data_IF_922063254864
#
_entry.id   IF_922063254864
#
_cell.length_a   1.000
_cell.length_b   1.000
_cell.length_c   1.000
_cell.angle_alpha   90.00
_cell.angle_beta   90.00
_cell.angle_gamma   90.00
#
_symmetry.space_group_name_H-M   'P 1'
#
loop_
_entity.id
_entity.type
_entity.pdbx_description
1 polymer ?
#
# COMPACT_ATOMS: atom_id res chain seq x y z
N UNK A 1 33.93 44.92 5.81
CA UNK A 1 34.80 43.60 6.16
C UNK A 1 33.69 42.85 5.67
N UNK A 2 34.07 41.35 4.72
CA UNK A 2 32.81 40.89 4.09
C UNK A 2 33.23 39.40 5.28
N UNK A 3 31.94 39.37 5.58
CA UNK A 3 31.60 37.76 6.42
C UNK A 3 31.67 36.95 5.49
N UNK A 4 32.03 35.75 6.04
CA UNK A 4 32.67 34.38 5.13
C UNK A 4 31.41 34.01 6.00
N UNK A 5 30.13 33.47 5.41
CA UNK A 5 29.51 32.23 5.99
C UNK A 5 29.52 30.64 6.02
N UNK A 6 29.57 30.21 6.97
CA UNK A 6 29.41 28.70 6.18
C UNK A 6 28.47 28.26 5.40
N UNK A 7 28.69 27.46 4.37
CA UNK A 7 27.68 27.27 3.17
C UNK A 7 27.76 25.58 2.99
N UNK A 8 26.33 25.50 2.54
CA UNK A 8 26.86 23.54 2.07
C UNK A 8 26.34 22.32 3.10
N UNK A 9 26.49 21.24 2.57
CA UNK A 9 26.15 20.68 3.77
C UNK A 9 27.29 20.67 4.99
N UNK A 10 26.12 20.48 6.02
CA UNK A 10 27.48 20.76 7.34
C UNK A 10 26.45 19.54 8.58
N UNK A 11 27.32 18.76 9.11
CA UNK A 11 26.97 17.93 10.67
C UNK A 11 27.20 18.65 11.85
N UNK A 12 26.25 18.70 12.50
CA UNK A 12 26.67 19.69 13.47
C UNK A 12 25.88 18.60 14.67
N UNK A 13 26.34 18.36 16.17
CA UNK A 13 25.72 17.34 16.96
C UNK A 13 25.10 15.85 16.48
N UNK A 14 25.92 15.56 15.55
CA UNK A 14 25.39 13.99 14.47
C UNK A 14 23.91 14.31 13.67
N UNK A 15 23.51 15.79 13.33
CA UNK A 15 22.36 16.21 12.34
C UNK A 15 23.12 16.88 11.32
N UNK A 16 22.51 16.34 10.30
CA UNK A 16 22.97 17.08 9.03
C UNK A 16 22.19 18.35 8.49
N UNK A 17 22.35 19.61 7.93
CA UNK A 17 22.19 20.95 7.89
C UNK A 17 22.50 21.13 6.51
N UNK A 18 21.69 21.99 5.70
CA UNK A 18 22.54 22.36 4.35
C UNK A 18 22.00 23.95 4.35
N UNK A 19 23.57 25.00 4.36
CA UNK A 19 23.59 26.10 4.48
C UNK A 19 23.35 26.60 3.30
N UNK A 20 22.19 27.98 2.86
CA UNK A 20 22.66 28.76 1.53
C UNK A 20 24.11 29.67 1.59
N UNK A 21 24.08 30.29 0.08
CA UNK A 21 24.88 30.88 0.43
C UNK A 21 25.34 32.78 1.10
N UNK A 22 24.00 32.62 2.07
CA UNK A 22 23.66 33.99 2.91
C UNK A 22 24.10 33.25 4.15
N UNK A 23 24.34 31.89 4.41
CA UNK A 23 24.47 31.19 5.43
C UNK A 23 22.81 31.16 6.44
N UNK A 24 21.94 31.08 5.71
CA UNK A 24 20.83 30.80 6.32
C UNK A 24 20.55 29.20 6.43
N UNK A 25 20.06 28.12 7.23
CA UNK A 25 20.13 27.21 7.34
C UNK A 25 18.32 26.94 6.05
N UNK A 26 18.71 26.37 4.96
CA UNK A 26 17.51 25.72 4.09
C UNK A 26 16.47 24.94 5.12
N UNK A 27 15.32 24.86 4.88
CA UNK A 27 14.05 24.53 4.94
C UNK A 27 13.46 23.74 4.07
N UNK A 28 12.89 22.55 3.98
CA UNK A 28 11.86 22.28 2.90
C UNK A 28 12.87 21.36 1.86
N UNK A 29 12.09 21.53 0.50
CA UNK A 29 12.76 20.80 -0.27
C UNK A 29 13.98 21.67 -1.18
N UNK A 30 15.38 20.85 -0.84
CA UNK A 30 16.28 21.24 -1.35
C UNK A 30 16.76 20.43 -2.60
N UNK A 31 16.96 21.19 -3.95
CA UNK A 31 17.45 20.78 -5.26
C UNK A 31 18.99 20.60 -5.48
N UNK A 32 19.31 19.43 -5.62
CA UNK A 32 20.96 19.69 -6.02
C UNK A 32 21.22 19.13 -7.19
N UNK A 33 21.73 19.83 -8.52
CA UNK A 33 21.43 18.89 -9.33
C UNK A 33 20.30 18.01 -9.83
N UNK A 34 20.71 17.25 -10.06
CA UNK A 34 19.71 15.63 -10.13
C UNK A 34 18.82 15.11 -8.98
N UNK A 35 19.80 15.49 -7.53
CA UNK A 35 18.99 14.79 -6.53
C UNK A 35 17.94 15.93 -5.43
N UNK A 36 17.67 15.32 -4.64
CA UNK A 36 16.40 16.08 -4.06
C UNK A 36 16.55 15.51 -3.02
N UNK A 37 16.93 16.56 -1.81
CA UNK A 37 16.98 16.23 -0.34
C UNK A 37 15.90 17.20 0.46
N UNK A 38 15.30 16.36 1.67
CA UNK A 38 13.97 16.89 2.86
C UNK A 38 14.72 17.32 3.75
N UNK A 39 14.54 18.55 3.60
CA UNK A 39 15.26 19.39 5.31
C UNK A 39 13.57 19.81 6.04
N UNK A 40 13.51 19.13 7.05
CA UNK A 40 12.40 19.38 7.96
C UNK A 40 12.08 20.99 8.16
N UNK A 41 11.07 20.86 7.86
CA UNK A 41 10.37 22.26 7.96
C UNK A 41 10.60 23.54 9.07
N UNK A 42 10.47 22.63 10.72
CA UNK A 42 10.56 22.73 11.68
C UNK A 42 12.00 23.58 12.31
N UNK A 43 13.34 22.76 12.09
CA UNK A 43 14.64 22.96 12.31
C UNK A 43 15.52 22.62 11.22
N UNK A 44 15.20 22.56 10.20
CA UNK A 44 16.50 22.24 9.30
C UNK A 44 17.19 20.90 8.85
N UNK A 45 17.02 20.14 9.83
CA UNK A 45 17.45 18.85 9.54
C UNK A 45 17.23 18.05 8.42
N UNK A 46 18.07 17.08 8.18
CA UNK A 46 17.94 16.51 6.57
C UNK A 46 17.25 15.27 7.11
N UNK A 47 15.98 14.91 6.83
CA UNK A 47 15.41 13.94 7.22
C UNK A 47 14.97 12.84 5.80
N UNK A 48 15.65 11.98 6.27
CA UNK A 48 15.55 10.83 4.87
C UNK A 48 14.40 10.18 5.21
N UNK A 49 13.63 9.53 4.54
CA UNK A 49 12.35 8.80 4.64
C UNK A 49 10.82 9.70 3.50
N UNK A 50 9.83 10.00 4.60
CA UNK A 50 8.63 10.38 3.62
C UNK A 50 8.82 12.10 3.42
N UNK A 51 9.26 12.49 2.45
CA UNK A 51 9.14 13.97 2.02
C UNK A 51 7.69 14.41 1.60
N UNK A 52 6.80 15.33 1.95
CA UNK A 52 5.67 15.94 1.20
C UNK A 52 5.92 17.10 0.56
N UNK A 53 5.67 17.03 -0.55
CA UNK A 53 6.02 17.78 -1.76
C UNK A 53 4.80 17.69 -2.67
N UNK A 54 4.40 19.36 -2.91
CA UNK A 54 3.10 19.54 -3.35
C UNK A 54 1.67 18.67 -2.74
N UNK A 55 1.46 18.15 -1.87
CA UNK A 55 1.06 17.36 -1.35
C UNK A 55 0.95 15.89 -1.72
N UNK A 56 2.09 15.75 -1.83
CA UNK A 56 2.19 13.70 -2.70
C UNK A 56 3.30 13.57 -1.79
N UNK A 57 3.12 12.53 -1.28
CA UNK A 57 4.31 11.75 -0.37
C UNK A 57 5.40 11.37 -1.38
N UNK A 58 6.26 11.35 -0.78
CA UNK A 58 7.92 10.69 -1.62
C UNK A 58 8.74 9.64 -0.43
N UNK A 59 9.20 9.24 -0.84
CA UNK A 59 10.22 8.43 -0.61
C UNK A 59 11.62 9.09 -0.96
N UNK A 60 12.56 9.49 -0.25
CA UNK A 60 14.41 10.23 -0.53
C UNK A 60 15.40 9.21 0.58
N UNK A 61 16.21 9.07 0.01
CA UNK A 61 17.21 8.46 0.97
C UNK A 61 18.07 9.36 1.08
N UNK A 62 19.12 8.86 1.76
CA UNK A 62 20.49 9.40 2.37
C UNK A 62 20.61 10.49 1.53
N UNK A 63 21.30 10.13 0.02
CA UNK A 63 21.98 10.26 -0.86
C UNK A 63 20.83 11.19 -1.72
N UNK A 64 19.66 11.63 -1.61
CA UNK A 64 18.52 12.76 -2.10
C UNK A 64 18.32 11.37 -3.32
N UNK A 65 18.50 10.33 -3.15
CA UNK A 65 17.59 9.96 -4.66
C UNK A 65 15.83 9.49 -4.26
N UNK A 66 14.53 9.91 -5.21
CA UNK A 66 13.63 9.19 -5.12
C UNK A 66 13.82 7.80 -5.33
N UNK A 67 13.10 6.91 -4.41
CA UNK A 67 12.86 5.99 -4.74
C UNK A 67 11.59 5.46 -5.37
N UNK A 68 11.58 4.13 -6.17
CA UNK A 68 10.29 3.98 -6.69
C UNK A 68 10.09 2.96 -7.21
N UNK A 69 9.20 2.18 -7.17
CA UNK A 69 8.64 0.63 -6.69
C UNK A 69 8.39 0.23 -5.56
N UNK A 70 8.29 -0.90 -5.14
CA UNK A 70 7.99 -1.28 -3.55
C UNK A 70 9.12 -0.97 -2.66
N UNK A 71 8.83 -0.15 -1.90
CA UNK A 71 9.89 0.05 -0.62
C UNK A 71 8.67 -0.01 0.55
N UNK A 72 10.11 -1.17 1.40
CA UNK A 72 9.55 -1.22 3.35
C UNK A 72 10.11 0.24 4.00
N UNK A 73 9.23 0.40 4.52
CA UNK A 73 9.41 1.53 5.52
C UNK A 73 8.67 1.14 6.85
N UNK A 74 9.79 1.29 8.19
CA UNK A 74 8.89 1.11 9.22
C UNK A 74 8.13 -0.21 9.30
N UNK A 75 8.76 -1.32 8.71
CA UNK A 75 7.92 -2.54 8.63
C UNK A 75 6.28 -2.48 7.81
N UNK A 76 6.26 -1.73 7.17
CA UNK A 76 5.27 -1.41 6.09
C UNK A 76 5.91 -1.48 4.57
N UNK A 77 4.93 -1.83 3.98
CA UNK A 77 5.50 -1.78 1.97
C UNK A 77 4.76 -0.77 2.21
N UNK A 78 4.62 0.20 1.05
CA UNK A 78 4.52 1.54 0.25
C UNK A 78 4.93 0.81 -1.19
N UNK A 79 4.07 1.36 -2.69
CA UNK A 79 4.42 1.50 -3.44
C UNK A 79 4.69 2.55 -4.12
N UNK A 80 5.62 2.81 -4.89
CA UNK A 80 5.95 4.21 -5.27
C UNK A 80 6.13 4.43 -6.68
N UNK A 81 5.32 5.66 -7.49
CA UNK A 81 5.29 5.24 -9.16
C UNK A 81 6.54 5.53 -9.65
N UNK A 82 6.79 5.93 -10.78
CA UNK A 82 8.01 6.05 -11.56
C UNK A 82 8.48 7.01 -11.38
N UNK A 83 7.69 8.41 -10.79
CA UNK A 83 7.88 9.67 -10.38
C UNK A 83 8.33 9.53 -8.80
N UNK A 84 8.53 8.43 -8.11
CA UNK A 84 9.16 8.49 -6.85
C UNK A 84 7.80 8.78 -5.73
N UNK A 85 6.60 9.21 -5.90
CA UNK A 85 5.41 9.58 -5.10
C UNK A 85 4.54 8.43 -4.96
N UNK A 86 4.42 7.92 -3.79
CA UNK A 86 3.42 7.28 -3.15
C UNK A 86 2.46 7.30 -3.72
N UNK A 87 1.88 5.61 -3.78
CA UNK A 87 0.33 5.83 -4.43
C UNK A 87 -0.35 5.10 -2.98
N UNK A 88 -2.09 5.29 -3.72
CA UNK A 88 -3.01 4.43 -2.60
C UNK A 88 -3.96 4.33 -3.72
N UNK A 89 -5.04 3.14 -3.04
CA UNK A 89 -5.77 2.47 -4.11
C UNK A 89 -5.81 1.25 -4.42
N UNK A 90 -5.78 0.82 -5.58
CA UNK A 90 -5.65 -0.32 -6.36
C UNK A 90 -4.84 -0.17 -7.28
N UNK A 91 -3.85 -0.90 -7.45
CA UNK A 91 -2.78 -0.88 -8.30
C UNK A 91 -2.45 -2.54 -9.44
N UNK A 92 -2.72 -2.27 -10.47
CA UNK A 92 -1.85 -3.49 -10.75
C UNK A 92 -0.18 -3.67 -10.85
N UNK A 93 0.55 -4.74 -10.79
CA UNK A 93 1.64 -4.25 -10.39
C UNK A 93 2.34 -6.04 -11.22
N UNK A 94 2.83 -6.44 -12.44
CA UNK A 94 3.41 -7.72 -12.55
C UNK A 94 2.55 -8.01 -12.71
N UNK A 95 1.05 -8.24 -12.96
CA UNK A 95 0.13 -9.25 -13.14
C UNK A 95 -0.59 -9.25 -12.06
N UNK A 96 -0.07 -8.82 -10.89
CA UNK A 96 -1.27 -9.08 -9.34
C UNK A 96 -1.75 -7.63 -9.47
N UNK A 97 -3.24 -7.56 -8.58
CA UNK A 97 -3.34 -6.23 -7.63
C UNK A 97 -3.30 -6.37 -6.59
N UNK A 98 -2.64 -4.95 -6.35
CA UNK A 98 -2.36 -4.86 -4.66
C UNK A 98 -3.52 -3.73 -4.02
N UNK A 99 -3.56 -3.61 -3.06
CA UNK A 99 -4.32 -2.36 -2.71
C UNK A 99 -3.04 -1.61 -1.34
N UNK A 100 -3.36 -0.46 -1.65
CA UNK A 100 -2.52 0.39 -0.94
C UNK A 100 -3.65 1.58 -0.17
N UNK A 101 -3.79 1.56 0.83
CA UNK A 101 -4.57 2.52 1.94
C UNK A 101 -4.54 3.62 1.97
N UNK A 102 -5.18 4.50 2.47
CA UNK A 102 -4.94 6.01 2.73
C UNK A 102 -4.29 6.83 2.91
N UNK A 103 -3.11 5.86 3.55
CA UNK A 103 -2.00 6.34 4.25
C UNK A 103 -0.56 5.66 3.32
N UNK A 104 -1.30 4.80 2.13
CA UNK A 104 -0.20 4.27 1.07
C UNK A 104 0.35 2.66 1.41
N UNK A 105 0.12 2.52 2.84
CA UNK A 105 0.69 0.89 3.30
C UNK A 105 -0.20 -0.19 2.43
N UNK A 106 0.35 -1.06 1.97
CA UNK A 106 0.14 -2.09 1.32
C UNK A 106 -0.57 -3.01 2.34
N UNK A 107 -2.27 -3.37 1.86
CA UNK A 107 -3.11 -4.32 2.61
C UNK A 107 -2.94 -5.52 2.74
N UNK A 108 -3.24 -6.32 3.29
CA UNK A 108 -3.22 -7.59 3.34
C UNK A 108 -4.62 -8.54 4.17
N UNK A 109 -4.86 -9.85 3.80
CA UNK A 109 -6.02 -10.18 4.23
C UNK A 109 -7.52 -9.69 3.41
N UNK A 110 -8.28 -10.02 4.34
CA UNK A 110 -9.44 -8.82 4.03
C UNK A 110 -9.59 -7.49 4.55
N UNK A 111 -9.85 -6.94 3.03
CA UNK A 111 -10.20 -5.52 2.73
C UNK A 111 -11.61 -5.51 2.16
N UNK A 112 -12.29 -4.18 2.76
CA UNK A 112 -13.67 -3.83 2.06
C UNK A 112 -13.81 -2.34 1.70
N UNK A 113 -13.74 -2.24 0.06
CA UNK A 113 -13.60 -1.51 -0.62
C UNK A 113 -15.34 -1.13 -1.22
N UNK A 114 -15.65 -0.12 -0.99
CA UNK A 114 -17.09 0.08 -1.82
C UNK A 114 -18.02 -0.53 -1.55
N UNK A 115 -18.18 -1.05 0.08
CA UNK A 115 -19.43 -2.33 -0.06
C UNK A 115 -18.94 -4.02 -0.17
N UNK A 116 -17.89 -3.89 -1.34
CA UNK A 116 -17.26 -5.27 -1.65
C UNK A 116 -16.32 -5.62 -0.69
N UNK A 117 -16.27 -7.16 -0.11
CA UNK A 117 -15.42 -7.64 0.20
C UNK A 117 -14.18 -8.29 -0.84
N UNK A 118 -12.97 -8.39 -0.45
CA UNK A 118 -11.66 -8.71 -1.28
C UNK A 118 -11.00 -9.41 -0.28
N UNK A 119 -10.19 -10.59 -0.50
CA UNK A 119 -8.83 -11.32 0.20
C UNK A 119 -7.69 -10.64 -0.54
N UNK A 120 -6.54 -10.35 0.44
CA UNK A 120 -5.16 -10.27 -0.43
C UNK A 120 -4.85 -11.51 0.77
N UNK A 121 -3.29 -12.01 -0.12
CA UNK A 121 -2.41 -12.82 0.27
C UNK A 121 -1.61 -12.02 1.33
N UNK A 122 -0.97 -12.93 1.95
CA UNK A 122 0.09 -12.08 3.01
C UNK A 122 1.62 -11.68 1.81
N UNK A 123 1.54 -11.83 0.63
CA UNK A 123 2.49 -10.86 0.29
C UNK A 123 1.54 -9.31 -0.36
N UNK A 124 0.18 -9.17 -0.09
CA UNK A 124 -0.58 -8.26 -0.30
C UNK A 124 -1.30 -8.42 -1.73
N UNK A 125 -0.79 -9.76 -2.54
CA UNK A 125 -1.59 -10.11 -3.91
C UNK A 125 -3.05 -10.14 -3.94
N UNK A 126 -4.20 -9.58 -4.55
CA UNK A 126 -5.14 -9.83 -4.39
C UNK A 126 -5.95 -10.88 -4.94
N UNK A 127 -6.58 -11.78 -4.40
CA UNK A 127 -7.09 -13.21 -4.67
C UNK A 127 -8.10 -13.58 -5.52
N UNK A 128 -8.37 -14.73 -6.28
CA UNK A 128 -9.68 -15.13 -7.17
C UNK A 128 -9.68 -16.60 -6.51
N UNK A 129 -11.01 -16.74 -7.51
CA UNK A 129 -11.19 -18.24 -6.73
C UNK A 129 -11.88 -18.60 -5.58
N UNK A 130 -11.46 -20.09 -5.16
CA UNK A 130 -11.89 -20.44 -4.10
C UNK A 130 -10.50 -20.05 -3.17
N UNK A 131 -10.73 -19.96 -1.80
CA UNK A 131 -10.14 -19.92 -0.88
C UNK A 131 -10.24 -20.20 0.82
N UNK A 132 -9.83 -21.18 1.36
CA UNK A 132 -9.71 -21.21 2.86
C UNK A 132 -9.13 -20.57 3.62
N UNK A 133 -9.85 -19.52 4.78
CA UNK A 133 -9.44 -18.24 5.38
C UNK A 133 -9.88 -18.66 6.95
N UNK A 134 -9.21 -18.97 8.10
CA UNK A 134 -9.47 -19.57 9.12
C UNK A 134 -10.67 -20.83 9.02
N UNK A 135 -10.50 -21.82 8.55
CA UNK A 135 -10.92 -22.82 8.59
C UNK A 135 -12.51 -22.63 7.63
N UNK A 136 -12.94 -21.67 6.99
CA UNK A 136 -14.44 -21.78 5.91
C UNK A 136 -13.90 -21.20 4.59
N UNK A 137 -14.29 -21.54 4.05
CA UNK A 137 -14.13 -21.16 2.26
C UNK A 137 -15.14 -20.54 1.89
N UNK A 138 -14.26 -19.86 0.99
CA UNK A 138 -15.18 -18.65 0.30
C UNK A 138 -14.54 -18.34 -1.20
N UNK A 139 -15.31 -17.53 -1.87
CA UNK A 139 -15.13 -17.66 -3.50
C UNK A 139 -15.08 -16.21 -4.26
N UNK A 140 -14.20 -16.00 -4.12
CA UNK A 140 -13.94 -14.47 -4.51
C UNK A 140 -14.20 -14.71 -6.59
N UNK A 141 -14.73 -13.64 -6.84
CA UNK A 141 -14.80 -13.79 -8.73
C UNK A 141 -13.85 -13.40 -9.49
N UNK A 142 -13.49 -13.36 -10.75
CA UNK A 142 -12.33 -13.19 -11.20
C UNK A 142 -11.85 -11.52 -11.15
N UNK A 143 -12.58 -10.54 -10.28
CA UNK A 143 -12.65 -9.35 -10.18
C UNK A 143 -12.07 -8.96 -8.69
N UNK A 144 -11.61 -10.30 -7.96
CA UNK A 144 -11.66 -10.49 -6.73
C UNK A 144 -12.75 -10.15 -5.58
N UNK A 145 -14.00 -9.78 -6.17
CA UNK A 145 -15.23 -9.67 -5.37
C UNK A 145 -15.57 -11.04 -4.46
N UNK A 146 -15.60 -10.95 -3.42
CA UNK A 146 -16.22 -11.91 -2.48
C UNK A 146 -18.12 -12.19 -2.83
N UNK A 147 -18.08 -13.15 -3.11
CA UNK A 147 -19.39 -14.02 -3.73
C UNK A 147 -20.32 -14.39 -2.22
N UNK A 148 -21.67 -13.95 -2.12
CA UNK A 148 -22.53 -14.16 -1.31
C UNK A 148 -23.97 -14.89 -1.97
N UNK A 149 -24.77 -15.53 -0.83
CA UNK A 149 -26.02 -15.92 -2.10
C UNK A 149 -25.57 -17.16 -2.48
N UNK A 150 -26.70 -17.78 -3.52
CA UNK A 150 -26.07 -18.44 -4.58
C UNK A 150 -25.46 -17.89 -5.94
N UNK A 151 -24.46 -18.65 -6.13
CA UNK A 151 -23.61 -18.76 -7.44
C UNK A 151 -23.42 -19.62 -7.99
N UNK A 152 -22.86 -20.45 -9.01
CA UNK A 152 -22.54 -20.64 -10.33
C UNK A 152 -20.79 -21.38 -10.33
N UNK A 153 -20.24 -22.08 -9.97
CA UNK A 153 -18.32 -22.06 -10.45
C UNK A 153 -18.80 -23.30 -11.33
N UNK A 154 -17.68 -23.97 -12.33
CA UNK A 154 -18.19 -24.98 -12.73
C UNK A 154 -19.39 -25.71 -13.40
N UNK A 155 -20.27 -25.30 -13.45
CA UNK A 155 -21.26 -25.95 -13.88
C UNK A 155 -22.16 -26.25 -12.67
N UNK A 156 -21.22 -25.95 -11.20
CA UNK A 156 -22.00 -26.56 -10.02
C UNK A 156 -22.69 -25.29 -9.12
N UNK A 157 -23.83 -25.25 -8.50
CA UNK A 157 -24.45 -24.15 -7.71
C UNK A 157 -23.68 -24.34 -5.98
N UNK A 158 -23.15 -23.34 -5.54
CA UNK A 158 -22.79 -23.27 -4.40
C UNK A 158 -23.92 -22.23 -3.97
N UNK A 159 -23.84 -22.39 -1.95
CA UNK A 159 -24.38 -21.16 -1.58
C UNK A 159 -23.54 -20.59 -0.31
N UNK A 160 -23.19 -19.26 -0.46
CA UNK A 160 -22.39 -18.09 0.60
C UNK A 160 -22.88 -17.86 1.41
N UNK A 161 -22.92 -17.76 2.92
CA UNK A 161 -23.94 -16.75 3.60
C UNK A 161 -23.83 -15.17 3.91
N UNK A 162 -24.01 -14.50 4.22
CA UNK A 162 -23.81 -12.87 3.92
C UNK A 162 -22.27 -12.51 4.80
N UNK A 163 -21.81 -13.38 5.12
CA UNK A 163 -20.32 -13.37 5.72
C UNK A 163 -19.32 -14.05 4.49
N UNK A 164 -19.64 -14.36 3.36
CA UNK A 164 -18.97 -14.88 2.70
C UNK A 164 -18.83 -16.22 2.46
N UNK A 165 -18.80 -17.11 4.21
CA UNK A 165 -18.78 -18.05 3.93
C UNK A 165 -19.36 -19.20 3.29
N UNK A 166 -18.48 -20.57 2.74
CA UNK A 166 -19.84 -21.57 2.17
C UNK A 166 -20.29 -22.03 3.28
N UNK A 167 -21.58 -22.66 2.81
CA UNK A 167 -22.68 -23.32 3.17
C UNK A 167 -21.79 -24.83 2.83
N UNK A 168 -22.16 -25.34 3.82
CA UNK A 168 -21.79 -26.89 3.83
C UNK A 168 -22.95 -27.93 4.38
N UNK A 169 -23.21 -29.22 4.22
CA UNK A 169 -23.73 -30.10 5.12
C UNK A 169 -25.40 -28.93 5.51
N UNK A 170 -26.44 -28.25 4.54
CA UNK A 170 -27.11 -28.12 5.00
C UNK A 170 -28.31 -27.50 4.01
N UNK A 171 -29.65 -27.03 4.54
CA UNK A 171 -30.24 -26.97 3.21
C UNK A 171 -30.90 -25.13 4.23
N UNK A 172 -30.47 -24.71 2.49
CA UNK A 172 -30.84 -23.22 2.20
C UNK A 172 -32.39 -22.78 1.40
N UNK A 173 -33.30 -22.51 2.26
CA UNK A 173 -34.65 -22.17 1.15
C UNK A 173 -35.17 -23.15 0.51
N UNK A 174 -35.22 -24.28 1.36
CA UNK A 174 -35.33 -25.89 0.32
C UNK A 174 -34.32 -26.27 -0.28
N UNK A 175 -33.21 -26.13 -0.93
CA UNK A 175 -31.98 -26.18 -1.29
C UNK A 175 -31.08 -26.90 -0.52
N UNK A 176 -30.62 -27.99 -0.48
CA UNK A 176 -29.83 -28.78 -0.01
C UNK A 176 -28.37 -28.72 -0.45
N UNK A 177 -27.37 -28.43 0.09
CA UNK A 177 -26.01 -28.43 -0.35
C UNK A 177 -25.10 -29.69 0.32
N UNK A 178 -24.22 -30.41 -0.12
CA UNK A 178 -23.30 -31.50 0.17
C UNK A 178 -22.04 -31.23 1.22
N UNK A 179 -20.86 -31.79 1.48
CA UNK A 179 -20.26 -31.77 2.28
C UNK A 179 -18.94 -30.96 1.45
N UNK A 180 -19.29 -30.32 0.40
CA UNK A 180 -18.64 -29.87 -0.60
C UNK A 180 -18.68 -28.67 -1.04
N UNK A 181 -20.06 -27.79 -0.53
CA UNK A 181 -20.87 -27.31 -0.31
C UNK A 181 -21.52 -26.92 -1.74
N UNK A 182 -21.93 -28.48 -2.75
CA UNK A 182 -22.76 -28.55 -3.57
C UNK A 182 -24.48 -28.27 -4.05
N UNK A 183 -24.92 -27.77 -4.56
CA UNK A 183 -26.14 -28.25 -4.43
C UNK A 183 -26.34 -29.61 -5.08
N UNK A 184 -27.60 -30.61 -4.25
CA UNK A 184 -27.42 -31.72 -4.95
C UNK A 184 -28.92 -31.70 -6.05
#
# INVERSE_FOLDING_TARGET
>A
MSFVYITGWQKIDGKTYYFETDGVIKKGLLTLGDKQYYLNEKDGILTPNIAVIDGKKFFIDNEGNRSVGWKKIDGDWYYLNDLGAMITGWKLINGSWYHLDSLGKMSTRWIKENGTWYYLDGSGAMQTGWKLVDGKWYYLNDSGAMKTGWFQVGGKWYYSYPSGALAVNTTIDGYTVNANGEWM
#
